data_IF_890303107407
#
_entry.id   IF_890303107407
#
_cell.length_a   1.000
_cell.length_b   1.000
_cell.length_c   1.000
_cell.angle_alpha   90.00
_cell.angle_beta   90.00
_cell.angle_gamma   90.00
#
_symmetry.space_group_name_H-M   'P 1'
#
loop_
_entity.id
_entity.type
_entity.pdbx_description
1 polymer ?
#
# COMPACT_ATOMS: atom_id res chain seq x y z
N UNK A 1 -9.59 13.15 -5.45
CA UNK A 1 -8.59 13.63 -4.93
C UNK A 1 -7.30 12.29 -5.47
N UNK A 2 -6.57 13.04 -6.23
CA UNK A 2 -5.81 12.93 -6.44
C UNK A 2 -4.67 13.37 -5.97
N UNK A 3 -3.51 12.39 -5.47
CA UNK A 3 -2.61 12.87 -4.32
C UNK A 3 -1.43 11.58 -4.88
N UNK A 4 -0.49 12.32 -5.85
CA UNK A 4 0.83 11.60 -5.77
C UNK A 4 1.47 11.44 -4.31
N UNK A 5 1.67 10.75 -3.44
CA UNK A 5 2.74 10.53 -2.46
C UNK A 5 3.86 9.91 -2.29
N UNK A 6 4.95 10.54 -2.22
CA UNK A 6 6.52 9.86 -1.80
C UNK A 6 6.70 9.26 -0.22
N UNK A 7 6.34 8.19 -0.65
CA UNK A 7 6.44 7.67 1.01
C UNK A 7 8.05 7.53 1.84
N UNK A 8 9.05 7.76 0.99
CA UNK A 8 10.09 8.20 1.40
C UNK A 8 10.17 9.97 2.26
N UNK A 9 9.58 10.66 1.59
CA UNK A 9 9.20 12.36 2.05
C UNK A 9 7.71 12.48 3.27
N UNK A 10 7.08 11.54 3.13
CA UNK A 10 5.66 11.21 3.69
C UNK A 10 5.22 10.21 3.97
N UNK A 11 5.04 9.22 5.26
CA UNK A 11 4.32 8.13 5.12
C UNK A 11 2.77 8.53 5.58
N UNK A 12 2.10 6.89 4.94
CA UNK A 12 0.71 7.47 5.13
C UNK A 12 0.28 8.18 6.55
N UNK A 13 -0.82 8.95 6.39
CA UNK A 13 -1.65 9.08 7.57
C UNK A 13 -2.57 7.61 7.81
N UNK A 14 -3.26 7.73 9.21
CA UNK A 14 -3.95 6.89 9.48
C UNK A 14 -4.93 6.56 8.61
N UNK A 15 -5.76 7.22 8.68
CA UNK A 15 -7.28 7.63 7.62
C UNK A 15 -7.16 7.29 6.29
N UNK A 16 -5.45 7.70 5.68
CA UNK A 16 -5.50 7.11 4.84
C UNK A 16 -4.54 5.34 4.60
N UNK A 17 -4.20 5.33 5.05
CA UNK A 17 -3.93 3.58 6.02
C UNK A 17 -5.12 2.70 5.94
N UNK A 18 -6.02 3.40 6.87
CA UNK A 18 -7.30 3.23 7.09
C UNK A 18 -8.50 2.77 5.90
N UNK A 19 -8.30 3.55 4.85
CA UNK A 19 -8.79 3.65 3.61
C UNK A 19 -8.27 3.02 2.41
N UNK A 20 -6.86 2.29 2.71
CA UNK A 20 -6.83 1.13 1.82
C UNK A 20 -7.22 0.11 2.51
N UNK A 21 -7.05 -0.54 3.64
CA UNK A 21 -7.16 -1.71 4.42
C UNK A 21 -9.37 -1.91 4.37
N UNK A 22 -9.55 -1.14 4.00
CA UNK A 22 -11.41 -1.12 3.83
C UNK A 22 -10.96 -2.72 2.69
N UNK A 23 -10.22 -2.31 1.42
CA UNK A 23 -10.02 -3.21 0.65
C UNK A 23 -9.01 -4.48 -0.16
N UNK A 24 -7.80 -4.17 0.89
CA UNK A 24 -6.62 -4.97 0.81
C UNK A 24 -6.64 -5.43 3.01
N UNK A 25 -5.76 -6.61 2.44
CA UNK A 25 -4.92 -7.39 3.69
C UNK A 25 -3.99 -6.35 3.85
N UNK A 26 -3.80 -6.36 5.70
CA UNK A 26 -2.90 -5.53 5.89
C UNK A 26 -1.25 -6.35 5.76
N UNK A 27 -0.93 -7.37 5.53
CA UNK A 27 -0.10 -8.57 5.36
C UNK A 27 0.10 -8.31 3.61
N UNK A 28 -0.34 -7.73 2.77
CA UNK A 28 -0.21 -7.71 1.43
C UNK A 28 0.04 -5.98 1.13
N UNK A 29 0.07 -5.51 2.30
CA UNK A 29 0.66 -3.97 2.03
C UNK A 29 2.25 -4.21 2.71
N UNK A 30 2.61 -4.92 3.35
CA UNK A 30 3.97 -5.36 3.52
C UNK A 30 5.07 -6.00 2.31
N UNK A 31 5.98 -5.39 2.20
CA UNK A 31 7.19 -6.14 1.50
C UNK A 31 8.13 -6.82 2.07
N UNK A 32 7.55 -8.13 2.65
CA UNK A 32 8.23 -9.19 2.76
C UNK A 32 9.31 -9.81 1.85
N UNK A 33 9.57 -9.28 1.20
CA UNK A 33 10.57 -9.59 -0.21
C UNK A 33 11.56 -8.32 -0.08
N UNK A 34 11.18 -7.34 0.41
CA UNK A 34 11.93 -6.11 0.18
C UNK A 34 13.39 -6.12 1.08
N UNK A 35 14.24 -4.91 1.14
CA UNK A 35 15.64 -5.14 2.19
C UNK A 35 15.55 -4.82 3.15
N UNK A 36 14.74 -3.83 3.26
CA UNK A 36 14.59 -3.08 4.56
C UNK A 36 13.94 -3.99 5.46
N UNK A 37 12.83 -5.09 5.26
CA UNK A 37 11.98 -6.36 5.81
C UNK A 37 13.10 -7.45 6.22
N UNK A 38 14.01 -7.68 5.83
CA UNK A 38 14.83 -8.81 5.80
C UNK A 38 16.00 -8.29 7.00
N UNK A 39 16.52 -7.23 6.32
CA UNK A 39 17.76 -6.66 7.25
C UNK A 39 17.22 -6.54 8.62
N UNK A 40 16.16 -5.97 8.90
CA UNK A 40 15.40 -5.82 10.07
C UNK A 40 14.69 -6.74 11.30
N UNK A 41 14.85 -7.90 10.21
CA UNK A 41 14.38 -9.29 10.64
C UNK A 41 12.67 -8.91 11.25
N UNK A 42 12.31 -8.54 10.35
CA UNK A 42 10.52 -8.18 10.60
C UNK A 42 9.77 -10.10 9.79
N UNK A 43 10.90 -10.53 9.63
CA UNK A 43 10.27 -12.73 9.19
C UNK A 43 10.51 -13.21 10.73
N UNK A 44 11.08 -12.42 11.77
CA UNK A 44 11.40 -13.20 13.09
C UNK A 44 11.09 -12.91 14.20
N UNK A 45 10.26 -11.58 13.82
CA UNK A 45 9.99 -10.35 15.07
C UNK A 45 8.48 -10.28 15.18
N UNK A 46 7.59 -10.28 16.31
CA UNK A 46 6.60 -9.77 16.80
C UNK A 46 6.16 -8.66 16.56
N UNK A 47 5.14 -7.92 15.51
CA UNK A 47 4.91 -6.51 15.25
C UNK A 47 3.47 -6.14 15.59
N UNK A 48 2.69 -5.30 15.68
CA UNK A 48 1.69 -5.05 14.75
C UNK A 48 1.94 -3.69 14.24
N UNK A 49 1.64 -4.57 12.56
CA UNK A 49 1.69 -4.25 11.27
C UNK A 49 0.78 -2.77 11.52
N UNK A 50 -0.23 -2.24 11.52
CA UNK A 50 -0.73 -1.25 11.75
C UNK A 50 -0.29 0.05 11.72
N UNK A 51 0.57 -0.07 13.51
CA UNK A 51 1.34 0.88 13.69
C UNK A 51 2.62 0.92 13.18
N UNK A 52 3.13 -0.22 13.07
CA UNK A 52 4.51 -0.19 11.78
C UNK A 52 4.48 0.06 10.95
N UNK A 53 3.28 0.07 10.18
CA UNK A 53 3.14 0.66 8.61
C UNK A 53 2.86 2.14 8.96
N UNK A 54 2.38 2.72 9.60
CA UNK A 54 2.48 4.45 10.39
C UNK A 54 3.40 5.00 10.80
N UNK A 55 4.54 4.12 10.96
CA UNK A 55 5.60 4.41 11.45
C UNK A 55 6.79 4.12 10.37
N UNK A 56 6.59 3.11 9.71
CA UNK A 56 8.10 2.68 8.50
C UNK A 56 7.49 2.71 7.23
N UNK A 57 7.58 3.78 6.26
CA UNK A 57 7.30 3.53 4.98
C UNK A 57 7.97 2.77 4.37
N UNK A 58 9.27 2.44 4.64
CA UNK A 58 9.92 1.43 4.03
C UNK A 58 9.28 0.15 3.83
N UNK A 59 8.68 -0.13 4.29
CA UNK A 59 8.00 -1.88 4.64
C UNK A 59 6.76 -2.10 3.39
N UNK A 60 6.06 -0.78 2.94
CA UNK A 60 5.05 -1.21 2.17
C UNK A 60 5.98 -1.54 0.91
N UNK A 61 4.57 -2.87 0.69
CA UNK A 61 4.68 -2.86 -0.81
C UNK A 61 4.02 -2.26 -1.60
N UNK A 62 4.99 -1.66 -2.77
CA UNK A 62 4.81 -0.21 -3.82
C UNK A 62 4.28 -1.24 -5.07
N UNK A 63 3.73 -0.01 -6.28
CA UNK A 63 3.06 1.36 -5.57
C UNK A 63 1.51 0.98 -5.36
N UNK A 64 0.75 1.59 -4.07
CA UNK A 64 -0.45 1.18 -3.63
C UNK A 64 -1.38 2.53 -4.78
N UNK A 65 -2.38 2.17 -5.54
CA UNK A 65 -3.16 2.93 -6.00
C UNK A 65 -4.58 2.53 -5.93
N UNK A 66 -5.39 3.40 -5.62
CA UNK A 66 -6.47 3.66 -5.68
C UNK A 66 -7.38 4.26 -6.77
N UNK A 67 -8.62 3.65 -6.41
CA UNK A 67 -9.80 4.17 -7.86
C UNK A 67 -11.26 4.08 -6.89
N UNK A 68 -11.86 5.23 -6.98
CA UNK A 68 -13.06 4.85 -6.66
C UNK A 68 -13.79 4.34 -5.82
N UNK A 69 -12.90 4.21 -4.44
CA UNK A 69 -13.29 3.03 -3.21
C UNK A 69 -12.28 2.05 -3.79
N UNK A 70 -11.95 1.36 -4.45
CA UNK A 70 -11.46 0.44 -4.50
C UNK A 70 -9.67 0.64 -4.20
N UNK A 71 -8.74 -0.25 -3.95
CA UNK A 71 -7.13 0.12 -4.43
C UNK A 71 -6.74 -1.14 -4.25
N UNK A 72 -5.25 -1.08 -5.13
CA UNK A 72 -4.07 -2.00 -5.26
C UNK A 72 -2.88 -2.12 -4.61
N UNK A 73 -2.11 -3.20 -4.34
CA UNK A 73 -0.90 -2.97 -4.32
C UNK A 73 0.13 -3.78 -5.02
N UNK A 74 0.92 -3.34 -5.13
CA UNK A 74 2.32 -4.06 -6.11
C UNK A 74 1.58 -3.83 -7.58
N UNK A 75 2.58 -4.24 -8.47
CA UNK A 75 2.54 -3.97 -10.03
C UNK A 75 1.38 -4.58 -10.76
N UNK A 76 0.17 -4.22 -10.58
CA UNK A 76 -0.89 -4.34 -11.18
C UNK A 76 -1.68 -3.93 -12.39
N UNK A 77 -1.17 -4.00 -13.30
CA UNK A 77 -1.55 -3.22 -14.31
C UNK A 77 -3.06 -3.60 -15.25
N UNK A 78 -3.11 -4.94 -14.76
CA UNK A 78 -4.46 -5.41 -15.70
C UNK A 78 -5.48 -4.88 -15.04
N UNK A 79 -5.22 -4.50 -13.52
CA UNK A 79 -6.11 -3.92 -12.63
C UNK A 79 -6.94 -2.66 -13.38
N UNK A 80 -5.19 -2.02 -13.10
CA UNK A 80 -5.18 -0.24 -13.45
C UNK A 80 -6.15 -0.26 -14.83
N UNK A 81 -5.82 -1.15 -15.94
CA UNK A 81 -6.32 -1.01 -17.32
C UNK A 81 -7.98 -1.15 -17.33
N UNK A 82 -8.38 -2.22 -16.19
CA UNK A 82 -9.64 -2.30 -16.67
C UNK A 82 -10.55 -1.14 -15.61
N UNK A 83 -9.81 -0.38 -14.60
CA UNK A 83 -10.34 1.12 -14.26
C UNK A 83 -10.38 2.24 -15.11
N UNK A 84 -9.19 1.96 -15.56
CA UNK A 84 -9.13 3.34 -16.72
C UNK A 84 -10.16 3.06 -17.97
N UNK A 85 -10.75 1.87 -18.42
CA UNK A 85 -11.79 1.63 -19.46
C UNK A 85 -13.19 1.91 -18.80
N UNK A 86 -12.96 1.54 -17.54
CA UNK A 86 -14.68 1.87 -17.14
C UNK A 86 -14.91 3.21 -16.84
N UNK A 87 -13.96 4.10 -16.77
CA UNK A 87 -13.96 5.78 -16.91
C UNK A 87 -14.74 6.37 -18.58
N UNK A 88 -14.13 5.36 -19.77
CA UNK A 88 -14.48 5.63 -20.79
C UNK A 88 -16.25 4.91 -21.48
N UNK A 89 -16.63 4.10 -20.53
CA UNK A 89 -18.27 4.28 -20.73
C UNK A 89 -19.00 5.05 -20.04
N UNK A 90 -18.85 6.32 -19.58
CA UNK A 90 -19.46 6.64 -18.80
C UNK A 90 -19.52 8.13 -19.06
#
# INVERSE_FOLDING_TARGET
MNTLLNLEEKNLSKGELESVLRKINIEDLIDTDGKYYKENGYAHRLFDAFETLLEIPYLYRTPIVRFKGDASVGNTPGKWKQWADSLKGG
#
